data_IF_222132902086
#
_entry.id   IF_222132902086
#
_cell.length_a   1.000
_cell.length_b   1.000
_cell.length_c   1.000
_cell.angle_alpha   90.00
_cell.angle_beta   90.00
_cell.angle_gamma   90.00
#
_symmetry.space_group_name_H-M   'P 1'
#
loop_
_entity.id
_entity.type
_entity.pdbx_description
1 polymer ?
#
# COMPACT_ATOMS: atom_id res chain seq x y z
N UNK A 1 -2.27 -54.89 -81.58
CA UNK A 1 -3.42 -54.78 -80.76
C UNK A 1 -3.54 -55.03 -79.29
N UNK A 2 -3.41 -53.65 -78.70
CA UNK A 2 -3.36 -53.59 -77.41
C UNK A 2 -4.32 -52.10 -76.90
N UNK A 3 -5.43 -51.77 -76.67
CA UNK A 3 -6.30 -50.76 -76.07
C UNK A 3 -5.28 -49.65 -74.84
N UNK A 4 -5.81 -48.89 -75.13
CA UNK A 4 -4.76 -47.84 -74.06
C UNK A 4 -6.28 -47.52 -73.58
N UNK A 5 -6.13 -47.43 -72.28
CA UNK A 5 -7.28 -47.05 -71.49
C UNK A 5 -6.56 -45.24 -70.16
N UNK A 6 -7.50 -44.80 -70.66
CA UNK A 6 -7.19 -42.95 -69.92
C UNK A 6 -7.99 -43.19 -68.66
N UNK A 7 -7.06 -43.48 -67.56
CA UNK A 7 -8.03 -43.14 -66.08
C UNK A 7 -8.08 -41.22 -66.16
N UNK A 8 -9.21 -41.15 -65.89
CA UNK A 8 -9.25 -39.37 -65.14
C UNK A 8 -8.52 -39.16 -64.24
N UNK A 9 -7.59 -37.97 -64.13
CA UNK A 9 -7.11 -37.26 -63.15
C UNK A 9 -8.53 -36.25 -62.12
N UNK A 10 -9.11 -36.80 -60.89
CA UNK A 10 -10.15 -36.08 -60.13
C UNK A 10 -9.33 -35.28 -59.21
N UNK A 11 -9.24 -33.38 -59.46
CA UNK A 11 -8.91 -33.11 -58.35
C UNK A 11 -9.43 -32.84 -57.84
N UNK A 12 -9.54 -33.25 -56.44
CA UNK A 12 -9.59 -32.81 -55.00
C UNK A 12 -8.94 -31.66 -54.49
N UNK A 13 -10.17 -30.46 -55.07
CA UNK A 13 -9.93 -29.43 -54.09
C UNK A 13 -9.93 -29.58 -52.48
N UNK A 14 -8.63 -29.36 -52.08
CA UNK A 14 -8.47 -29.54 -50.26
C UNK A 14 -9.06 -27.92 -49.93
N UNK A 15 -9.64 -27.50 -49.43
CA UNK A 15 -10.44 -26.47 -48.43
C UNK A 15 -9.55 -26.18 -47.65
N UNK A 16 -8.54 -25.81 -47.21
CA UNK A 16 -7.32 -25.75 -46.23
C UNK A 16 -8.53 -24.31 -45.45
N UNK A 17 -8.67 -25.09 -44.58
CA UNK A 17 -9.53 -23.87 -43.24
C UNK A 17 -7.86 -23.14 -42.34
N UNK A 18 -7.88 -22.30 -43.12
CA UNK A 18 -7.05 -21.62 -41.79
C UNK A 18 -8.06 -21.20 -40.72
N UNK A 19 -7.36 -22.26 -39.52
CA UNK A 19 -7.48 -22.08 -37.55
C UNK A 19 -6.41 -21.26 -37.63
N UNK A 20 -6.93 -19.60 -37.87
CA UNK A 20 -6.22 -18.71 -36.95
C UNK A 20 -6.33 -18.69 -35.71
N UNK A 21 -5.59 -19.17 -34.76
CA UNK A 21 -5.97 -18.97 -33.17
C UNK A 21 -5.70 -17.38 -32.84
N UNK A 22 -6.85 -16.98 -32.67
CA UNK A 22 -6.89 -15.28 -32.29
C UNK A 22 -6.33 -15.59 -30.78
N UNK A 23 -5.22 -15.29 -30.83
CA UNK A 23 -4.56 -14.53 -29.14
C UNK A 23 -5.61 -13.73 -28.61
N UNK A 24 -6.42 -14.21 -28.02
CA UNK A 24 -7.08 -13.16 -26.90
C UNK A 24 -5.83 -12.70 -25.89
N UNK A 25 -5.68 -11.71 -26.15
CA UNK A 25 -4.62 -11.20 -25.32
C UNK A 25 -5.52 -10.42 -24.30
N UNK A 26 -5.64 -10.78 -23.41
CA UNK A 26 -6.11 -10.69 -21.88
C UNK A 26 -5.28 -9.74 -21.66
N UNK A 27 -6.13 -8.47 -21.79
CA UNK A 27 -5.59 -7.04 -21.70
C UNK A 27 -6.09 -7.11 -19.85
N UNK A 28 -5.19 -7.83 -19.06
CA UNK A 28 -5.26 -8.18 -17.83
C UNK A 28 -4.97 -6.53 -17.09
N UNK A 29 -5.75 -5.62 -17.42
CA UNK A 29 -6.41 -4.56 -16.98
C UNK A 29 -5.93 -4.97 -14.96
N UNK A 30 -5.00 -4.60 -14.51
CA UNK A 30 -4.60 -4.46 -13.40
C UNK A 30 -5.41 -3.40 -12.81
N UNK A 31 -6.62 -3.64 -11.85
CA UNK A 31 -7.57 -2.69 -10.84
C UNK A 31 -6.76 -1.67 -9.90
N UNK A 32 -6.75 -0.62 -10.04
CA UNK A 32 -6.12 0.06 -9.58
C UNK A 32 -6.78 -0.08 -7.71
N UNK A 33 -5.75 0.53 -6.76
CA UNK A 33 -5.84 0.79 -5.81
C UNK A 33 -7.80 1.05 -5.40
N UNK A 34 -7.88 2.00 -5.82
CA UNK A 34 -8.77 2.66 -5.69
C UNK A 34 -9.95 1.38 -6.06
N UNK A 35 -10.16 1.08 -7.09
CA UNK A 35 -11.09 0.34 -7.66
C UNK A 35 -11.38 -0.88 -6.52
N UNK A 36 -10.19 -1.39 -6.47
CA UNK A 36 -9.98 -2.89 -4.72
C UNK A 36 -11.15 -2.08 -4.02
N UNK A 37 -10.14 -1.17 -4.05
CA UNK A 37 -11.06 -0.60 -2.43
C UNK A 37 -12.51 -0.04 -2.23
N UNK A 38 -13.03 0.27 -3.54
CA UNK A 38 -14.41 0.00 -3.89
C UNK A 38 -15.17 -1.15 -4.13
N UNK A 39 -14.65 -1.95 -4.67
CA UNK A 39 -15.19 -3.23 -4.62
C UNK A 39 -14.87 -3.86 -3.98
N UNK A 40 -13.99 -3.56 -2.63
CA UNK A 40 -14.49 -4.42 -1.27
C UNK A 40 -15.31 -4.02 -1.00
N UNK A 41 -15.63 -2.84 -0.56
CA UNK A 41 -16.51 -2.08 0.22
C UNK A 41 -16.08 -1.39 1.51
N UNK A 42 -14.67 -1.19 2.13
CA UNK A 42 -14.34 -0.60 2.58
C UNK A 42 -12.70 -0.63 2.62
N UNK A 43 -12.20 0.63 3.15
CA UNK A 43 -10.75 1.13 3.24
C UNK A 43 -9.98 0.15 4.59
N UNK A 44 -8.75 -0.13 4.02
CA UNK A 44 -7.64 -1.34 5.20
C UNK A 44 -6.79 0.33 5.51
N UNK A 45 -6.88 0.91 6.35
CA UNK A 45 -5.69 1.82 6.93
C UNK A 45 -4.95 1.58 7.79
N UNK A 46 -3.42 1.67 7.84
CA UNK A 46 -2.51 1.24 8.67
C UNK A 46 -2.47 2.51 10.02
N UNK A 47 -2.37 2.44 10.97
CA UNK A 47 -2.30 3.09 12.47
C UNK A 47 -0.97 2.72 13.06
N UNK A 48 -0.69 3.34 14.41
CA UNK A 48 0.64 2.85 14.39
C UNK A 48 0.08 2.02 15.99
N UNK A 49 0.89 1.44 16.99
CA UNK A 49 0.52 1.12 17.87
C UNK A 49 0.38 2.64 18.98
N UNK A 50 -0.69 2.46 19.83
CA UNK A 50 -1.28 3.34 20.47
C UNK A 50 -0.03 4.43 21.13
N UNK A 51 -0.76 5.45 20.68
CA UNK A 51 0.12 7.19 20.75
C UNK A 51 -0.99 8.19 20.78
N UNK A 52 -1.41 8.75 22.12
CA UNK A 52 -2.24 9.32 22.52
C UNK A 52 -1.86 10.90 21.64
N UNK A 53 -3.32 11.11 21.16
CA UNK A 53 -3.13 12.31 20.57
C UNK A 53 -3.38 12.15 18.87
N UNK A 54 -2.73 10.88 17.91
CA UNK A 54 -2.63 10.30 16.89
C UNK A 54 -3.49 9.42 16.30
N UNK A 55 -3.30 8.13 17.52
CA UNK A 55 -4.26 7.03 17.03
C UNK A 55 -3.61 6.50 18.49
N UNK A 56 -4.78 6.45 18.87
CA UNK A 56 -5.27 5.07 20.12
C UNK A 56 -6.60 4.22 20.27
N UNK A 57 -6.22 3.05 20.46
CA UNK A 57 -7.27 2.38 20.74
C UNK A 57 -8.18 2.56 22.32
N UNK A 58 -9.67 2.82 22.25
CA UNK A 58 -10.17 2.60 23.34
C UNK A 58 -10.21 0.79 24.01
N UNK A 59 -10.97 1.48 24.90
CA UNK A 59 -11.44 0.05 25.90
C UNK A 59 -12.42 -0.66 25.02
N UNK A 60 -13.63 0.29 24.20
CA UNK A 60 -14.59 0.04 23.27
C UNK A 60 -14.09 -0.92 21.96
N UNK A 61 -12.81 -1.02 21.93
CA UNK A 61 -12.44 -1.66 20.58
C UNK A 61 -12.63 0.10 19.64
N UNK A 62 -12.63 1.08 20.28
CA UNK A 62 -12.95 2.47 18.97
C UNK A 62 -11.53 2.75 18.79
N UNK A 63 -11.13 3.18 17.48
CA UNK A 63 -10.08 4.21 16.64
C UNK A 63 -10.52 5.52 17.04
N UNK A 64 -9.13 6.52 17.88
CA UNK A 64 -9.50 7.65 17.81
C UNK A 64 -8.09 8.24 17.80
N UNK A 65 -8.08 9.82 17.18
CA UNK A 65 -6.88 10.51 17.43
C UNK A 65 -6.65 11.07 15.51
N UNK A 66 -6.19 11.88 15.44
CA UNK A 66 -5.63 12.94 14.30
C UNK A 66 -5.54 11.89 13.14
N UNK A 67 -4.45 10.69 13.24
CA UNK A 67 -4.31 10.27 12.26
C UNK A 67 -5.40 8.94 11.75
N UNK A 68 -6.47 8.86 12.85
CA UNK A 68 -7.40 7.91 12.28
C UNK A 68 -8.52 8.60 11.60
N UNK A 69 -8.48 10.32 12.47
CA UNK A 69 -9.59 11.09 11.75
C UNK A 69 -9.15 10.96 10.00
N UNK A 70 -7.68 11.27 9.57
CA UNK A 70 -7.64 11.36 7.79
C UNK A 70 -7.95 9.73 7.48
N UNK A 71 -8.11 8.60 7.95
CA UNK A 71 -8.43 7.80 7.54
C UNK A 71 -9.70 7.21 6.78
N UNK A 72 -10.38 8.07 8.24
CA UNK A 72 -12.28 8.05 7.97
C UNK A 72 -12.63 8.97 7.20
N UNK A 73 -11.42 10.46 7.09
CA UNK A 73 -11.68 11.52 5.59
C UNK A 73 -11.54 10.78 4.32
N UNK A 74 -10.94 9.84 4.78
CA UNK A 74 -10.65 9.33 3.21
C UNK A 74 -11.57 8.40 2.76
N UNK A 75 -11.90 7.24 3.55
CA UNK A 75 -13.20 6.71 4.09
C UNK A 75 -14.61 7.34 3.33
N UNK A 76 -14.83 8.70 3.77
CA UNK A 76 -16.54 9.43 3.45
C UNK A 76 -16.02 9.65 2.15
N UNK A 77 -14.70 10.27 1.78
CA UNK A 77 -14.41 10.63 0.75
C UNK A 77 -14.81 9.47 -0.82
N UNK A 78 -14.54 8.29 -0.28
CA UNK A 78 -14.69 7.09 -1.16
C UNK A 78 -15.93 6.79 -1.01
N UNK A 79 -16.52 6.71 0.19
CA UNK A 79 -18.01 6.09 0.22
C UNK A 79 -18.99 6.53 0.64
N UNK A 80 -18.88 7.97 1.19
CA UNK A 80 -19.83 8.79 1.70
C UNK A 80 -19.97 8.26 2.93
N UNK A 81 -19.44 7.70 3.46
CA UNK A 81 -19.17 6.98 5.08
C UNK A 81 -17.76 6.82 5.90
N UNK A 82 -17.99 7.55 6.76
CA UNK A 82 -16.16 7.56 7.36
C UNK A 82 -15.89 6.27 8.50
N UNK A 83 -17.33 4.94 8.45
CA UNK A 83 -17.10 4.62 8.96
C UNK A 83 -16.90 3.02 8.11
N UNK A 84 -16.54 3.22 7.07
CA UNK A 84 -15.93 1.90 5.74
C UNK A 84 -14.80 2.17 6.35
N UNK A 85 -14.11 2.26 7.49
CA UNK A 85 -12.44 2.02 7.42
C UNK A 85 -12.33 0.53 8.19
N UNK A 86 -11.34 -0.03 7.65
CA UNK A 86 -10.52 -1.20 8.89
C UNK A 86 -9.36 -0.43 9.33
N UNK A 87 -9.13 -0.50 10.86
CA UNK A 87 -7.87 -0.21 10.85
C UNK A 87 -6.70 -1.18 11.38
N UNK A 88 -5.21 -1.24 10.74
CA UNK A 88 -4.34 -2.38 11.16
C UNK A 88 -3.54 -1.57 11.65
N UNK A 89 -3.09 -1.87 12.98
CA UNK A 89 -2.01 -1.71 14.04
C UNK A 89 -0.72 -2.34 13.29
N UNK A 90 0.80 -1.20 13.09
CA UNK A 90 1.48 -1.92 12.82
C UNK A 90 2.58 -1.33 13.07
N UNK A 91 3.99 -1.81 13.24
CA UNK A 91 5.41 -1.55 14.15
C UNK A 91 5.71 -0.86 12.82
N UNK A 92 6.39 0.08 13.15
CA UNK A 92 7.55 0.72 12.44
C UNK A 92 8.82 0.44 11.20
N UNK A 93 8.49 -1.10 11.81
CA UNK A 93 9.49 -1.78 11.17
C UNK A 93 9.09 -2.51 9.87
N UNK A 94 7.45 -2.93 9.94
CA UNK A 94 7.20 -3.63 8.90
C UNK A 94 5.80 -2.57 8.00
N UNK A 95 5.44 -1.53 8.65
CA UNK A 95 4.34 -0.54 8.51
C UNK A 95 4.59 -0.48 6.54
N UNK A 96 6.08 -0.51 5.66
CA UNK A 96 6.09 0.18 4.69
C UNK A 96 5.89 -1.24 3.42
N UNK A 97 6.35 -2.20 4.57
CA UNK A 97 6.42 -3.45 3.28
C UNK A 97 5.08 -4.30 3.69
N UNK A 98 4.37 -3.79 4.56
CA UNK A 98 3.22 -3.94 4.62
C UNK A 98 2.22 -3.11 3.44
N UNK A 99 2.24 -2.12 3.34
CA UNK A 99 1.57 -1.39 2.21
C UNK A 99 2.54 -1.55 0.71
N UNK A 100 3.32 -1.73 0.89
CA UNK A 100 3.91 -2.04 -0.43
C UNK A 100 3.35 -3.69 -1.08
N UNK A 101 3.24 -4.21 -0.16
CA UNK A 101 2.48 -5.89 -0.33
C UNK A 101 1.20 -5.88 -0.30
N UNK A 102 0.26 -4.46 -0.57
CA UNK A 102 -0.99 -4.18 -0.59
C UNK A 102 -1.83 -4.97 0.64
N UNK A 103 -1.79 -5.23 1.51
CA UNK A 103 -2.04 -5.77 2.99
C UNK A 103 -2.90 -4.35 3.29
N UNK A 104 -2.51 -3.59 2.46
CA UNK A 104 -3.06 -2.07 3.64
C UNK A 104 -3.25 -1.10 2.14
N UNK A 105 -4.41 -0.30 2.00
CA UNK A 105 -4.55 0.80 0.99
C UNK A 105 -3.79 1.65 1.15
N UNK A 106 -3.51 2.32 2.63
CA UNK A 106 -3.02 3.44 3.11
C UNK A 106 -2.41 3.61 4.22
N UNK A 107 -1.37 4.21 4.23
CA UNK A 107 -0.61 4.07 5.94
C UNK A 107 -1.01 5.76 6.44
N UNK A 108 -1.23 6.33 7.48
CA UNK A 108 -1.66 7.45 8.05
C UNK A 108 -1.42 7.30 9.72
N UNK A 109 -0.07 7.29 9.64
CA UNK A 109 0.34 7.25 11.27
C UNK A 109 1.73 8.34 10.93
N UNK A 110 2.13 8.62 12.79
CA UNK A 110 4.07 9.33 12.37
C UNK A 110 4.75 8.43 11.32
N UNK A 111 4.98 8.93 10.43
CA UNK A 111 5.61 8.48 9.03
C UNK A 111 6.40 9.88 8.52
N UNK A 112 8.05 9.97 8.80
CA UNK A 112 8.65 11.34 8.24
C UNK A 112 8.55 10.97 6.62
N UNK A 113 8.00 11.68 5.69
CA UNK A 113 8.37 12.23 4.18
C UNK A 113 9.64 12.19 4.28
N UNK A 114 10.25 11.51 3.82
CA UNK A 114 12.12 11.50 3.39
C UNK A 114 12.13 11.60 1.94
N UNK A 115 13.08 12.05 1.24
CA UNK A 115 13.55 11.29 -0.31
C UNK A 115 13.75 9.86 -0.34
N UNK A 116 14.68 9.04 0.38
CA UNK A 116 14.37 8.05 0.53
C UNK A 116 13.31 7.19 0.49
N UNK A 117 12.49 7.20 1.19
CA UNK A 117 10.90 6.92 1.19
C UNK A 117 10.44 6.86 0.05
N UNK A 118 10.16 8.08 -0.18
CA UNK A 118 9.32 8.74 -1.25
C UNK A 118 9.96 7.76 -2.74
N UNK A 119 11.30 7.64 -2.89
CA UNK A 119 11.95 6.87 -4.06
C UNK A 119 12.15 5.49 -4.23
N UNK A 120 12.60 5.47 -2.77
CA UNK A 120 13.36 4.07 -2.84
C UNK A 120 12.23 2.61 -2.42
N UNK A 121 11.41 2.99 -1.88
CA UNK A 121 10.17 2.22 -1.22
C UNK A 121 8.98 1.93 -2.16
N UNK A 122 8.96 2.35 -3.31
CA UNK A 122 7.45 2.47 -4.31
C UNK A 122 6.29 2.86 -3.61
N UNK A 123 6.56 4.07 -2.51
CA UNK A 123 5.35 4.33 -2.41
C UNK A 123 4.79 5.80 -2.53
N UNK A 124 4.29 6.44 -2.36
CA UNK A 124 3.37 7.64 -2.55
C UNK A 124 3.46 8.52 -1.65
N UNK A 125 3.65 9.56 -0.76
CA UNK A 125 3.15 10.55 0.22
C UNK A 125 2.58 11.46 -0.45
N UNK A 126 1.65 11.55 -0.03
CA UNK A 126 0.35 12.41 -0.31
C UNK A 126 0.30 13.82 0.20
N UNK A 127 0.26 13.58 1.00
CA UNK A 127 0.25 15.12 1.68
C UNK A 127 0.64 14.50 3.81
N UNK A 128 1.39 15.47 4.32
CA UNK A 128 1.62 16.26 5.56
C UNK A 128 0.70 16.53 6.12
N UNK A 129 0.18 15.62 7.53
CA UNK A 129 -0.92 16.07 8.21
C UNK A 129 -0.49 16.30 9.41
N UNK A 130 1.21 17.04 10.05
CA UNK A 130 1.21 17.29 10.86
C UNK A 130 3.07 17.65 10.86
N UNK A 131 3.17 18.54 11.53
CA UNK A 131 4.09 19.00 11.11
C UNK A 131 5.23 19.06 12.27
N UNK A 132 6.35 18.32 12.69
CA UNK A 132 6.82 17.72 14.16
C UNK A 132 8.36 17.91 13.56
N UNK A 133 8.90 17.33 15.01
CA UNK A 133 10.42 17.95 15.19
C UNK A 133 10.87 16.66 15.93
N UNK A 134 12.33 16.00 15.34
CA UNK A 134 12.66 15.00 16.89
C UNK A 134 13.76 15.73 17.99
N UNK A 135 13.32 14.97 18.83
CA UNK A 135 14.11 15.32 20.18
C UNK A 135 14.45 14.62 20.98
N UNK A 136 15.40 15.05 22.08
CA UNK A 136 16.24 13.99 22.57
C UNK A 136 14.86 13.96 24.33
N UNK A 137 14.94 12.63 25.16
CA UNK A 137 14.24 12.71 25.89
C UNK A 137 15.51 12.07 27.14
N UNK A 138 15.28 12.91 28.22
CA UNK A 138 16.43 12.58 29.15
C UNK A 138 15.81 12.44 30.27
N UNK A 139 16.70 11.78 31.23
CA UNK A 139 15.98 11.97 33.10
C UNK A 139 16.63 13.29 33.72
N UNK A 140 14.91 13.54 34.16
CA UNK A 140 14.96 14.58 34.69
C UNK A 140 16.50 15.15 35.74
N UNK A 141 16.88 14.13 36.48
CA UNK A 141 18.10 14.78 37.42
C UNK A 141 19.42 14.32 36.63
N UNK A 142 19.34 14.11 35.14
CA UNK A 142 20.85 13.79 34.23
C UNK A 142 21.50 15.24 34.53
N UNK A 143 20.70 16.68 34.26
CA UNK A 143 21.06 17.51 34.47
C UNK A 143 21.89 18.08 33.40
N UNK A 144 21.23 17.29 32.32
CA UNK A 144 21.22 17.61 30.86
C UNK A 144 20.19 18.39 30.12
N UNK A 145 20.74 19.58 29.68
CA UNK A 145 19.46 20.90 29.23
C UNK A 145 19.60 21.02 27.38
N UNK A 146 20.35 20.53 26.77
CA UNK A 146 21.27 20.34 25.30
C UNK A 146 21.31 19.16 24.94
N UNK A 147 21.36 18.65 23.56
CA UNK A 147 21.92 17.52 22.74
C UNK A 147 23.16 17.29 22.84
N UNK A 148 23.76 18.72 22.59
CA UNK A 148 25.18 18.69 22.65
C UNK A 148 25.98 18.08 24.06
N UNK A 149 25.46 18.03 24.86
CA UNK A 149 25.78 17.24 26.16
C UNK A 149 25.66 15.81 26.25
N UNK A 150 25.24 15.22 25.43
CA UNK A 150 24.79 14.01 25.12
C UNK A 150 26.05 13.24 24.64
N UNK A 151 27.02 14.16 24.47
CA UNK A 151 28.73 13.39 23.67
C UNK A 151 28.66 12.45 24.67
N UNK A 152 29.27 11.01 23.97
CA UNK A 152 29.41 9.45 24.44
C UNK A 152 28.46 8.35 24.93
N UNK A 153 27.10 9.72 25.17
CA UNK A 153 25.83 8.54 25.40
C UNK A 153 25.18 7.74 24.80
N UNK A 154 24.83 6.48 25.06
CA UNK A 154 24.11 5.86 24.48
C UNK A 154 22.64 6.15 24.35
N UNK A 155 22.31 6.57 23.06
CA UNK A 155 20.57 6.83 22.60
C UNK A 155 19.66 5.98 22.03
N UNK A 156 19.02 5.63 22.77
CA UNK A 156 17.40 4.40 22.67
C UNK A 156 16.75 5.14 21.56
N UNK A 157 16.60 4.23 20.45
CA UNK A 157 16.01 4.87 19.38
C UNK A 157 14.61 3.64 18.83
N UNK A 158 13.55 3.64 18.65
CA UNK A 158 12.71 2.68 17.86
C UNK A 158 13.48 2.35 16.40
N UNK A 159 13.59 1.21 16.21
CA UNK A 159 13.96 0.43 14.94
C UNK A 159 12.75 0.59 13.07
N UNK A 160 13.18 1.23 12.73
CA UNK A 160 12.45 1.57 11.88
C UNK A 160 11.97 2.70 11.56
N UNK A 161 12.95 4.18 12.62
CA UNK A 161 12.33 5.33 12.38
C UNK A 161 13.72 6.07 11.71
N UNK A 162 13.18 7.44 11.39
CA UNK A 162 14.83 8.50 11.30
C UNK A 162 15.58 8.70 11.87
#
# INVERSE_FOLDING_TARGET
>A
MKKLSLLGLGAGLIAALSFTPELAVADGHKMSTLETVKKRGHLRCQVGQPSPGFYNLKKDGTWVGSDVSVCRAVAAAIFGDPSKVEFQSVTSTVRFTALANGESDMLSRTATWTIFRDTQLGLNFTATNFYDGQGFIVRKDSGIKSAMELKGATVCVATGTT
#
